data_IF_030091762268
#
_entry.id   IF_030091762268
#
_cell.length_a   1.000
_cell.length_b   1.000
_cell.length_c   1.000
_cell.angle_alpha   90.00
_cell.angle_beta   90.00
_cell.angle_gamma   90.00
#
_symmetry.space_group_name_H-M   'P 1'
#
loop_
_entity.id
_entity.type
_entity.pdbx_description
1 polymer ?
#
# COMPACT_ATOMS: atom_id res chain seq x y z
N UNK A 1 19.41 -11.28 15.72
CA UNK A 1 18.36 -11.41 16.63
C UNK A 1 18.13 -9.75 16.75
N UNK A 2 18.52 -8.89 16.97
CA UNK A 2 18.01 -7.08 17.24
C UNK A 2 17.72 -6.87 15.79
N UNK A 3 17.99 -7.07 14.75
CA UNK A 3 17.44 -6.50 13.53
C UNK A 3 16.52 -6.73 12.93
N UNK A 4 16.47 -8.16 13.22
CA UNK A 4 15.44 -9.09 12.94
C UNK A 4 14.05 -8.80 13.87
N UNK A 5 14.13 -8.44 14.99
CA UNK A 5 13.15 -8.14 16.20
C UNK A 5 12.73 -6.62 16.03
N UNK A 6 13.44 -6.21 15.82
CA UNK A 6 13.03 -4.37 15.02
C UNK A 6 11.89 -4.59 14.13
N UNK A 7 12.54 -5.25 13.07
CA UNK A 7 11.71 -5.19 11.15
C UNK A 7 10.42 -5.87 11.84
N UNK A 8 10.13 -7.17 12.86
CA UNK A 8 9.28 -7.56 13.07
C UNK A 8 8.09 -6.95 13.86
N UNK A 9 8.57 -5.84 14.76
CA UNK A 9 7.77 -5.01 15.78
C UNK A 9 7.34 -3.84 14.84
N UNK A 10 8.39 -3.10 13.57
CA UNK A 10 7.69 -2.48 12.96
C UNK A 10 6.68 -3.06 11.77
N UNK A 11 6.56 -4.04 11.70
CA UNK A 11 5.36 -4.44 10.21
C UNK A 11 4.18 -4.56 11.27
N UNK A 12 4.31 -5.22 12.60
CA UNK A 12 3.32 -5.64 13.71
C UNK A 12 2.46 -4.08 14.21
N UNK A 13 2.83 -2.55 14.05
CA UNK A 13 3.01 -1.62 14.36
C UNK A 13 2.07 -1.26 13.24
N UNK A 14 2.62 -1.39 11.57
CA UNK A 14 1.94 -1.37 10.31
C UNK A 14 0.48 -1.81 10.50
N UNK A 15 0.90 -3.40 10.56
CA UNK A 15 -0.50 -4.01 10.96
C UNK A 15 -1.82 -3.29 11.81
N UNK A 16 -1.19 -3.22 13.19
CA UNK A 16 -1.93 -2.53 14.14
C UNK A 16 -2.53 -1.05 13.42
N UNK A 17 -1.69 -0.24 12.75
CA UNK A 17 -2.10 1.25 12.07
C UNK A 17 -3.31 0.62 11.30
N UNK A 18 -2.98 -0.17 10.35
CA UNK A 18 -3.86 -0.16 9.29
C UNK A 18 -5.21 -1.31 9.59
N UNK A 19 -5.41 -1.90 10.62
CA UNK A 19 -6.46 -2.32 11.23
C UNK A 19 -7.47 -1.23 11.90
N UNK A 20 -6.66 0.19 12.70
CA UNK A 20 -7.39 1.12 13.19
C UNK A 20 -7.70 2.26 12.13
N UNK A 21 -7.06 2.27 10.67
CA UNK A 21 -7.98 2.39 9.61
C UNK A 21 -9.24 1.90 9.35
N UNK A 22 -8.86 1.09 8.70
CA UNK A 22 -9.91 0.24 8.35
C UNK A 22 -11.52 0.21 9.80
N UNK A 23 -10.97 -0.05 11.12
CA UNK A 23 -11.95 -0.06 12.39
C UNK A 23 -12.81 2.10 12.17
N UNK A 24 -11.83 2.64 11.85
CA UNK A 24 -12.61 4.17 11.44
C UNK A 24 -13.19 4.08 10.52
N UNK A 25 -12.81 3.29 9.19
CA UNK A 25 -13.80 3.40 8.03
C UNK A 25 -15.37 2.80 8.13
N UNK A 26 -15.40 1.50 8.89
CA UNK A 26 -16.55 0.69 9.54
C UNK A 26 -17.38 1.74 10.58
N UNK A 27 -16.85 2.25 11.38
CA UNK A 27 -17.39 3.61 12.35
C UNK A 27 -18.02 4.91 11.86
N UNK A 28 -17.52 4.52 10.12
CA UNK A 28 -18.27 6.45 9.69
C UNK A 28 -17.09 7.56 9.66
N UNK A 29 -16.19 7.34 9.95
CA UNK A 29 -14.86 8.15 10.48
C UNK A 29 -14.22 8.71 9.40
N UNK A 30 -14.44 8.92 8.33
CA UNK A 30 -13.91 8.43 6.83
C UNK A 30 -12.80 9.45 6.82
N UNK A 31 -12.86 11.27 7.55
CA UNK A 31 -12.06 12.02 7.82
C UNK A 31 -10.66 11.38 8.50
N UNK A 32 -11.09 11.07 9.62
CA UNK A 32 -9.89 10.56 10.92
C UNK A 32 -9.08 9.30 9.97
N UNK A 33 -9.66 7.98 8.94
CA UNK A 33 -9.30 7.63 8.65
C UNK A 33 -8.34 7.72 7.82
N UNK A 34 -8.67 8.86 6.67
CA UNK A 34 -8.21 9.21 5.99
C UNK A 34 -6.69 10.14 6.52
N UNK A 35 -7.15 10.82 7.37
CA UNK A 35 -5.90 11.36 7.89
C UNK A 35 -4.88 10.85 8.70
N UNK A 36 -5.27 9.55 8.63
CA UNK A 36 -4.26 8.19 9.72
C UNK A 36 -3.52 7.83 8.64
N UNK A 37 -4.25 7.40 7.10
CA UNK A 37 -4.14 6.79 5.84
C UNK A 37 -2.61 7.60 5.77
N UNK A 38 -2.93 9.08 5.33
CA UNK A 38 -1.92 9.96 4.66
C UNK A 38 -0.59 9.94 5.70
N UNK A 39 -1.10 10.51 6.80
CA UNK A 39 0.22 10.68 8.15
C UNK A 39 0.83 9.08 8.01
N UNK A 40 0.28 7.73 7.54
CA UNK A 40 1.52 6.56 7.60
C UNK A 40 1.68 6.53 5.85
N UNK A 41 1.59 6.74 5.01
CA UNK A 41 2.33 7.03 3.75
C UNK A 41 3.64 7.90 3.86
N UNK A 42 3.00 8.86 4.92
CA UNK A 42 4.41 9.85 4.50
C UNK A 42 5.57 8.97 5.54
N UNK A 43 4.69 9.20 6.96
CA UNK A 43 5.68 9.23 8.21
C UNK A 43 6.88 7.54 7.81
N UNK A 44 5.92 6.65 7.71
CA UNK A 44 6.08 5.17 8.06
C UNK A 44 6.59 4.56 6.09
N UNK A 45 5.97 5.72 4.80
CA UNK A 45 6.75 4.97 3.79
C UNK A 45 7.39 5.73 2.96
N UNK A 46 7.55 6.99 3.44
CA UNK A 46 7.94 8.30 2.88
C UNK A 46 7.39 8.47 1.21
N UNK A 47 6.03 8.33 1.25
CA UNK A 47 5.44 8.55 -0.05
C UNK A 47 4.49 9.54 0.29
N UNK A 48 4.43 10.79 -0.50
CA UNK A 48 2.86 11.71 -0.17
C UNK A 48 1.76 10.84 -1.08
N UNK A 49 0.66 11.41 -0.94
CA UNK A 49 -0.81 10.71 -1.24
C UNK A 49 -1.14 11.22 -2.73
N UNK A 50 -0.81 12.30 -3.31
CA UNK A 50 -0.68 12.83 -4.61
C UNK A 50 -0.02 12.12 -5.02
N UNK A 51 0.99 11.41 -4.78
CA UNK A 51 1.89 10.54 -6.10
C UNK A 51 0.69 9.46 -6.70
N UNK A 52 0.25 8.65 -5.23
CA UNK A 52 -0.61 7.93 -5.42
C UNK A 52 -1.97 7.89 -6.52
N UNK A 53 -2.29 9.34 -6.04
CA UNK A 53 -3.39 9.55 -7.08
C UNK A 53 -3.30 10.51 -8.29
N UNK A 54 -1.73 10.24 -8.57
CA UNK A 54 -1.35 10.95 -10.45
C UNK A 54 -1.92 9.76 -11.22
N UNK A 55 -2.05 10.27 -12.46
CA UNK A 55 -2.63 9.34 -13.57
C UNK A 55 -1.38 8.29 -13.91
N UNK A 56 -0.39 9.07 -14.36
CA UNK A 56 0.95 9.00 -14.28
C UNK A 56 1.59 7.85 -12.89
N UNK A 57 2.61 7.14 -13.42
CA UNK A 57 3.25 6.16 -12.99
C UNK A 57 4.98 6.49 -12.14
N UNK A 58 5.37 7.63 -12.98
CA UNK A 58 6.76 8.25 -13.63
C UNK A 58 7.07 8.69 -12.05
N UNK A 59 6.03 9.51 -11.25
CA UNK A 59 7.32 9.82 -10.09
C UNK A 59 6.66 8.54 -8.44
N UNK A 60 6.04 7.66 -9.17
CA UNK A 60 5.74 6.87 -8.14
C UNK A 60 6.82 5.64 -8.72
N UNK A 61 7.28 5.24 -9.91
CA UNK A 61 8.40 4.37 -10.49
C UNK A 61 9.79 5.39 -9.46
N UNK A 62 10.19 6.16 -9.90
CA UNK A 62 10.99 7.33 -9.12
C UNK A 62 11.12 6.95 -7.65
N UNK A 63 10.31 6.94 -7.32
CA UNK A 63 10.34 6.39 -5.73
C UNK A 63 10.27 5.77 -5.28
N UNK A 64 9.85 4.25 -6.21
CA UNK A 64 10.23 3.00 -5.52
C UNK A 64 11.58 2.11 -5.83
N UNK A 65 11.96 3.19 -6.66
CA UNK A 65 13.34 2.64 -7.18
C UNK A 65 14.67 3.24 -6.41
N UNK A 66 14.42 4.45 -5.66
CA UNK A 66 14.91 5.29 -4.67
C UNK A 66 14.43 4.66 -3.32
N UNK A 67 13.27 4.07 -3.10
CA UNK A 67 13.10 3.59 -1.84
C UNK A 67 13.83 1.96 -1.25
N UNK A 68 14.18 2.49 -0.16
CA UNK A 68 15.01 1.30 0.74
C UNK A 68 14.35 0.02 1.00
N UNK A 69 13.17 0.06 0.65
CA UNK A 69 11.73 -0.65 1.17
C UNK A 69 12.35 -1.93 1.15
N UNK A 70 12.43 -2.66 2.21
CA UNK A 70 12.13 -4.08 2.50
C UNK A 70 11.14 -4.89 2.14
N UNK A 71 11.09 -6.16 1.48
CA UNK A 71 10.07 -6.84 1.07
C UNK A 71 8.67 -7.08 2.02
N UNK A 72 9.22 -7.08 3.42
CA UNK A 72 8.11 -7.16 4.39
C UNK A 72 7.56 -6.20 4.40
N UNK A 73 8.24 -4.54 4.18
CA UNK A 73 7.23 -3.73 4.16
C UNK A 73 6.84 -2.96 2.94
N UNK A 74 7.02 -3.46 2.08
CA UNK A 74 6.33 -3.24 0.50
C UNK A 74 5.36 -4.34 0.41
N UNK A 75 5.08 -5.09 1.17
CA UNK A 75 4.51 -6.04 1.46
C UNK A 75 3.15 -5.36 2.15
N UNK A 76 3.50 -4.57 3.60
CA UNK A 76 2.89 -3.73 4.30
C UNK A 76 2.36 -2.68 3.52
N UNK A 77 2.93 -2.01 2.75
CA UNK A 77 2.02 -0.91 1.72
C UNK A 77 1.35 -1.38 1.01
N UNK A 78 1.35 -2.37 0.23
CA UNK A 78 0.35 -3.12 -0.52
C UNK A 78 -0.79 -3.61 -0.03
N UNK A 79 -0.77 -3.97 1.39
CA UNK A 79 -2.24 -3.85 2.65
C UNK A 79 -2.97 -2.27 2.54
N UNK A 80 -1.75 -1.39 2.77
CA UNK A 80 -2.68 0.11 3.13
C UNK A 80 -3.08 0.19 1.37
N UNK A 81 -1.97 0.18 0.16
CA UNK A 81 -2.52 1.02 -1.44
C UNK A 81 -3.93 -0.29 -1.51
N UNK A 82 -4.28 -1.52 -1.04
CA UNK A 82 -5.38 -2.45 -1.44
C UNK A 82 -6.61 -1.90 -0.52
N UNK A 83 -6.43 -1.30 0.67
CA UNK A 83 -7.44 -1.25 1.66
C UNK A 83 -8.19 0.10 1.49
N UNK A 84 -7.54 0.88 0.30
CA UNK A 84 -8.07 2.37 -0.42
C UNK A 84 -9.04 2.01 -1.35
N UNK A 85 -8.73 1.11 -2.14
CA UNK A 85 -9.72 0.75 -3.53
C UNK A 85 -10.80 0.43 -3.01
N UNK A 86 -11.38 1.08 -3.87
CA UNK A 86 -13.32 1.00 -4.37
C UNK A 86 -13.53 1.24 -5.38
N UNK A 87 -13.30 0.58 -6.19
CA UNK A 87 -13.89 0.96 -7.55
C UNK A 87 -15.70 1.15 -7.63
N UNK A 88 -16.44 0.76 -6.70
CA UNK A 88 -17.52 1.46 -6.83
C UNK A 88 -18.17 2.92 -6.46
N UNK A 89 -17.17 3.50 -5.44
CA UNK A 89 -17.40 4.33 -4.81
C UNK A 89 -16.55 5.54 -5.30
N UNK A 90 -15.05 4.76 -6.04
CA UNK A 90 -13.96 6.25 -6.20
C UNK A 90 -13.36 5.44 -7.56
N UNK A 91 -13.75 5.18 -8.75
CA UNK A 91 -13.54 4.21 -9.74
C UNK A 91 -12.00 4.81 -10.16
N UNK A 92 -11.87 6.13 -10.53
CA UNK A 92 -10.71 6.79 -11.14
C UNK A 92 -9.94 6.90 -9.97
N UNK A 93 -9.88 6.98 -8.70
CA UNK A 93 -8.79 7.16 -7.74
C UNK A 93 -7.89 5.74 -7.41
N UNK A 94 -9.41 4.53 -7.42
CA UNK A 94 -9.07 2.72 -7.43
C UNK A 94 -7.84 2.91 -8.59
N UNK A 95 -8.32 3.43 -9.68
CA UNK A 95 -7.75 2.43 -10.69
C UNK A 95 -6.36 3.29 -11.01
N UNK A 96 -6.02 4.62 -10.32
CA UNK A 96 -4.45 5.12 -10.24
C UNK A 96 -3.88 4.36 -9.31
N UNK A 97 -4.69 3.90 -7.86
CA UNK A 97 -4.25 3.31 -7.05
C UNK A 97 -3.54 2.48 -6.87
N UNK A 98 -4.31 1.16 -7.94
CA UNK A 98 -4.52 -0.30 -8.56
C UNK A 98 -3.13 -0.46 -9.40
N UNK A 99 -2.69 0.64 -10.04
CA UNK A 99 -1.40 0.68 -10.72
C UNK A 99 -0.34 0.98 -10.16
N UNK A 100 -0.43 1.98 -9.06
CA UNK A 100 0.45 1.80 -8.15
C UNK A 100 0.83 0.66 -7.51
N UNK A 101 -0.01 -0.20 -7.23
CA UNK A 101 -0.29 -1.42 -6.07
C UNK A 101 0.54 -2.96 -7.17
N UNK A 102 -0.46 -2.48 -8.57
CA UNK A 102 0.96 -3.41 -9.30
C UNK A 102 2.48 -3.45 -9.53
N UNK A 103 2.75 -2.36 -9.71
CA UNK A 103 4.15 -1.89 -9.38
C UNK A 103 4.91 -2.55 -8.35
N UNK A 104 4.21 -2.21 -7.14
CA UNK A 104 4.64 -2.76 -5.67
C UNK A 104 4.83 -4.52 -5.95
N UNK A 105 3.47 -5.31 -6.38
CA UNK A 105 3.88 -6.63 -6.40
C UNK A 105 4.51 -7.02 -7.80
N UNK A 106 5.18 -6.02 -8.90
CA UNK A 106 6.24 -6.58 -9.87
C UNK A 106 7.34 -6.63 -8.97
N UNK A 107 7.45 -5.29 -8.09
CA UNK A 107 8.75 -4.78 -7.20
C UNK A 107 9.10 -6.30 -6.25
N UNK A 108 8.07 -6.84 -5.77
CA UNK A 108 8.11 -7.82 -4.60
C UNK A 108 8.63 -8.73 -5.42
N UNK A 109 7.96 -9.46 -6.42
CA UNK A 109 8.46 -10.60 -7.45
C UNK A 109 9.60 -10.88 -7.96
N UNK A 110 9.83 -9.64 -8.86
CA UNK A 110 10.89 -9.68 -9.39
C UNK A 110 12.56 -9.42 -8.82
N UNK A 111 12.13 -8.21 -7.61
CA UNK A 111 13.07 -8.07 -6.92
C UNK A 111 14.05 -9.00 -5.72
N UNK A 112 12.54 -9.50 -4.93
CA UNK A 112 12.54 -9.99 -3.80
C UNK A 112 12.31 -11.87 -3.62
N UNK A 113 11.80 -11.80 -5.01
CA UNK A 113 11.56 -13.37 -5.18
C UNK A 113 10.01 -13.50 -4.56
N UNK A 114 9.34 -13.01 -3.66
CA UNK A 114 8.59 -13.43 -3.09
C UNK A 114 7.23 -13.22 -3.75
N UNK A 115 6.88 -14.45 -3.53
CA UNK A 115 5.09 -14.51 -4.65
C UNK A 115 4.11 -14.90 -3.17
N UNK A 116 3.25 -14.01 -3.04
CA UNK A 116 2.62 -13.98 -1.99
C UNK A 116 1.31 -13.99 -2.77
N UNK A 117 0.41 -15.64 -1.95
CA UNK A 117 -0.81 -16.16 -2.44
C UNK A 117 -1.80 -15.00 -2.66
N UNK A 118 -2.12 -14.17 -1.08
CA UNK A 118 -3.21 -13.31 -1.53
C UNK A 118 -2.25 -12.34 -2.42
N UNK A 119 -1.40 -11.47 -2.81
CA UNK A 119 -1.07 -10.67 -3.53
C UNK A 119 -1.33 -10.92 -5.03
N UNK A 120 -1.24 -12.17 -4.83
CA UNK A 120 -2.21 -12.70 -6.72
C UNK A 120 -3.53 -12.50 -6.74
N UNK A 121 -4.07 -13.04 -5.48
CA UNK A 121 -5.45 -12.80 -5.81
C UNK A 121 -6.22 -11.23 -5.73
N UNK A 122 -5.45 -10.75 -5.39
CA UNK A 122 -5.67 -9.76 -5.52
C UNK A 122 -4.91 -8.48 -6.44
N UNK A 123 -4.18 -9.31 -7.34
CA UNK A 123 -3.83 -8.77 -8.42
C UNK A 123 -5.02 -9.30 -9.34
N UNK A 124 -5.42 -10.17 -9.56
CA UNK A 124 -6.49 -11.10 -10.25
C UNK A 124 -7.70 -10.03 -9.85
N UNK A 125 -8.03 -9.71 -8.89
CA UNK A 125 -9.28 -8.76 -8.83
C UNK A 125 -9.16 -7.84 -9.30
N UNK A 126 -7.75 -7.04 -9.15
CA UNK A 126 -7.61 -5.55 -9.99
C UNK A 126 -7.49 -5.88 -11.55
N UNK A 127 -7.15 -6.62 -11.83
CA UNK A 127 -7.44 -6.84 -13.13
C UNK A 127 -8.54 -7.27 -14.21
N UNK A 128 -9.76 -7.46 -13.32
CA UNK A 128 -11.06 -7.21 -13.83
C UNK A 128 -11.42 -5.86 -13.94
N UNK A 129 -10.72 -4.45 -13.68
CA UNK A 129 -11.32 -3.06 -13.72
C UNK A 129 -10.38 -2.09 -14.47
N UNK A 130 -9.08 -2.80 -15.12
CA UNK A 130 -8.06 -2.45 -16.07
C UNK A 130 -8.43 -2.98 -17.26
#
# INVERSE_FOLDING_TARGET
>A
MYRKDLITAEIEKLAQVLARIIGLKIELRLEESELLFDQTLSSSFGIEKAILLHPDNVEFEKWLEKSDLGPEKLNALSDFLFSEIDFEKQPINSAYIAQKLNLVYQTLSDKHQTIHLINLGRQNYIQQFI
#
